data_IF_569589609348
#
_entry.id   IF_569589609348
#
_cell.length_a   1.000
_cell.length_b   1.000
_cell.length_c   1.000
_cell.angle_alpha   90.00
_cell.angle_beta   90.00
_cell.angle_gamma   90.00
#
_symmetry.space_group_name_H-M   'P 1'
#
loop_
_entity.id
_entity.type
_entity.pdbx_description
1 polymer ?
#
# COMPACT_ATOMS: atom_id res chain seq x y z
N UNK A 1 54.11 9.41 1.91
CA UNK A 1 53.77 8.53 2.73
C UNK A 1 52.14 8.42 2.35
N UNK A 2 52.11 6.96 1.82
CA UNK A 2 50.90 6.57 1.60
C UNK A 2 50.03 7.27 0.45
N UNK A 3 49.90 6.12 -1.05
CA UNK A 3 48.95 5.87 -1.69
C UNK A 3 48.04 4.99 -1.25
N UNK A 4 46.77 5.72 -0.99
CA UNK A 4 45.52 4.96 -0.39
C UNK A 4 44.69 5.53 -1.72
N UNK A 5 43.53 4.27 -1.90
CA UNK A 5 43.56 3.14 -2.40
C UNK A 5 43.10 2.58 -3.54
N UNK A 6 42.96 2.14 -4.39
CA UNK A 6 42.88 1.91 -5.33
C UNK A 6 41.04 0.97 -5.17
N UNK A 7 39.79 1.97 -5.23
CA UNK A 7 38.48 1.29 -4.98
C UNK A 7 37.94 0.96 -6.22
N UNK A 8 38.06 -0.74 -6.83
CA UNK A 8 37.27 -1.64 -6.78
C UNK A 8 36.13 -0.91 -7.70
N UNK A 9 36.77 -1.46 -9.45
CA UNK A 9 36.17 -1.36 -10.36
C UNK A 9 35.36 -2.61 -10.35
N UNK A 10 33.58 -2.70 -9.72
CA UNK A 10 32.65 -3.72 -9.56
C UNK A 10 32.52 -4.08 -11.09
N UNK A 11 32.70 -5.86 -10.84
CA UNK A 11 32.13 -6.62 -11.94
C UNK A 11 30.64 -6.39 -12.43
N UNK A 12 31.05 -5.89 -13.69
CA UNK A 12 29.74 -5.52 -13.96
C UNK A 12 29.15 -6.48 -14.74
N UNK A 13 28.05 -7.42 -14.43
CA UNK A 13 27.12 -8.71 -14.75
C UNK A 13 26.67 -8.18 -16.48
N UNK A 14 27.43 -8.44 -17.44
CA UNK A 14 26.54 -8.27 -18.74
C UNK A 14 25.25 -9.28 -19.00
N UNK A 15 24.34 -8.41 -19.13
CA UNK A 15 22.83 -8.86 -18.90
C UNK A 15 22.06 -8.25 -20.88
N UNK A 16 22.01 -9.10 -21.60
CA UNK A 16 21.54 -8.76 -22.65
C UNK A 16 20.36 -8.07 -22.54
N UNK A 17 20.23 -7.03 -23.94
CA UNK A 17 19.02 -6.06 -23.81
C UNK A 17 17.60 -6.91 -23.52
N UNK A 18 17.16 -7.77 -24.57
CA UNK A 18 15.89 -8.32 -24.38
C UNK A 18 15.77 -8.62 -23.23
N UNK A 19 16.74 -9.47 -22.42
CA UNK A 19 16.62 -9.35 -20.53
C UNK A 19 16.25 -8.17 -19.87
N UNK A 20 17.03 -7.22 -19.95
CA UNK A 20 16.70 -5.92 -19.77
C UNK A 20 15.05 -5.45 -19.88
N UNK A 21 14.76 -5.45 -21.18
CA UNK A 21 13.42 -5.27 -21.06
C UNK A 21 12.61 -5.86 -20.75
N UNK A 22 12.34 -7.88 -21.02
CA UNK A 22 11.65 -8.45 -20.23
C UNK A 22 11.30 -8.10 -18.73
N UNK A 23 13.12 -7.89 -18.09
CA UNK A 23 12.77 -7.43 -16.70
C UNK A 23 12.19 -5.84 -16.67
N UNK A 24 11.91 -4.87 -17.45
CA UNK A 24 11.16 -4.05 -17.35
C UNK A 24 9.72 -3.84 -17.23
N UNK A 25 9.35 -4.68 -18.03
CA UNK A 25 8.16 -5.09 -18.71
C UNK A 25 7.32 -5.63 -17.14
N UNK A 26 8.13 -6.46 -16.52
CA UNK A 26 7.68 -7.45 -15.29
C UNK A 26 7.84 -6.47 -14.15
N UNK A 27 8.29 -5.50 -14.27
CA UNK A 27 8.84 -4.37 -13.12
C UNK A 27 7.81 -3.32 -13.75
N UNK A 28 7.41 -3.11 -14.84
CA UNK A 28 6.26 -1.88 -14.73
C UNK A 28 4.87 -2.72 -14.33
N UNK A 29 4.75 -4.07 -14.48
CA UNK A 29 3.31 -4.84 -14.88
C UNK A 29 2.73 -4.33 -13.10
N UNK A 30 4.37 -4.46 -12.07
CA UNK A 30 3.80 -4.57 -10.59
C UNK A 30 3.40 -3.41 -10.14
N UNK A 31 3.10 -2.26 -10.84
CA UNK A 31 1.73 -1.08 -11.29
C UNK A 31 0.56 -1.26 -11.13
N UNK A 32 0.16 -1.22 -9.57
CA UNK A 32 -1.05 -1.19 -9.91
C UNK A 32 -2.32 -1.04 -11.49
N UNK A 33 -2.43 -2.02 -12.44
CA UNK A 33 -3.13 -1.11 -13.52
C UNK A 33 -4.74 -0.77 -13.21
N UNK A 34 -5.46 -0.39 -12.27
CA UNK A 34 -7.06 0.36 -12.21
C UNK A 34 -6.46 1.79 -11.62
N UNK A 35 -5.55 2.31 -10.93
CA UNK A 35 -4.44 3.49 -10.42
C UNK A 35 -3.62 3.79 -10.61
N UNK A 36 -2.77 2.98 -12.19
CA UNK A 36 -1.79 3.15 -12.19
C UNK A 36 -1.41 4.77 -13.13
N UNK A 37 -2.53 5.45 -13.05
CA UNK A 37 -2.15 7.30 -13.82
C UNK A 37 -2.28 8.08 -12.32
N UNK A 38 -2.60 7.55 -11.31
CA UNK A 38 -2.26 7.94 -9.55
C UNK A 38 -0.83 8.20 -9.90
N UNK A 39 -0.24 6.69 -9.51
CA UNK A 39 1.46 6.60 -9.61
C UNK A 39 1.67 7.74 -10.19
N UNK A 40 1.80 7.51 -11.97
CA UNK A 40 2.69 8.31 -12.48
C UNK A 40 2.02 9.64 -12.43
N UNK A 41 0.95 10.17 -12.01
CA UNK A 41 0.53 11.53 -11.74
C UNK A 41 1.28 12.37 -10.23
N UNK A 42 1.86 11.18 -9.47
CA UNK A 42 2.27 11.40 -8.00
C UNK A 42 4.15 11.43 -8.16
N UNK A 43 4.08 10.68 -9.05
CA UNK A 43 6.02 10.78 -9.56
C UNK A 43 6.31 12.38 -10.51
N UNK A 44 5.24 11.68 -11.27
CA UNK A 44 5.30 13.53 -11.71
C UNK A 44 5.46 14.96 -10.77
N UNK A 45 4.44 14.73 -10.23
CA UNK A 45 4.59 16.02 -9.36
C UNK A 45 5.74 16.06 -8.78
N UNK A 46 6.57 15.23 -8.22
CA UNK A 46 7.59 15.16 -7.48
C UNK A 46 8.40 15.18 -7.88
N UNK A 47 9.05 14.55 -9.51
CA UNK A 47 9.57 15.35 -10.54
C UNK A 47 9.73 17.13 -10.66
N UNK A 48 8.21 17.46 -11.11
CA UNK A 48 8.33 18.82 -10.72
C UNK A 48 8.58 19.50 -9.78
N UNK A 49 8.50 19.25 -8.54
CA UNK A 49 8.87 19.72 -7.26
C UNK A 49 10.04 19.37 -6.94
N UNK A 50 11.00 18.45 -7.36
CA UNK A 50 12.57 18.33 -7.59
C UNK A 50 13.02 19.70 -8.27
N UNK A 51 12.50 19.83 -8.99
CA UNK A 51 13.10 20.38 -10.81
C UNK A 51 12.78 22.11 -9.74
N UNK A 52 11.66 22.53 -9.24
CA UNK A 52 11.29 23.80 -8.41
C UNK A 52 12.57 24.04 -7.59
N UNK A 53 12.81 23.31 -6.96
CA UNK A 53 13.66 23.40 -5.71
C UNK A 53 15.21 22.93 -5.62
N UNK A 54 15.64 22.86 -7.25
CA UNK A 54 16.98 22.20 -7.34
C UNK A 54 16.97 20.93 -6.54
N UNK A 55 16.52 20.17 -6.40
CA UNK A 55 16.87 19.26 -5.68
C UNK A 55 17.63 17.84 -6.16
N UNK A 56 18.84 17.82 -7.03
CA UNK A 56 19.21 16.49 -7.31
C UNK A 56 19.23 14.96 -6.80
N UNK A 57 18.89 14.52 -7.30
CA UNK A 57 19.20 12.66 -6.97
C UNK A 57 18.01 12.79 -5.98
N UNK A 58 18.02 11.46 -5.35
CA UNK A 58 17.07 10.87 -4.36
C UNK A 58 17.75 10.65 -2.78
N UNK A 59 17.53 11.50 -2.36
CA UNK A 59 18.21 11.33 -0.52
C UNK A 59 16.68 11.55 0.28
N UNK A 60 16.78 10.96 1.92
CA UNK A 60 16.10 10.76 3.09
C UNK A 60 15.34 11.97 3.26
N UNK A 61 16.05 13.28 2.94
CA UNK A 61 15.85 14.52 3.46
C UNK A 61 15.21 15.07 2.12
N UNK A 62 15.76 15.10 0.85
CA UNK A 62 14.56 15.48 0.03
C UNK A 62 13.34 14.80 -0.59
N UNK A 63 12.64 13.74 -0.14
CA UNK A 63 11.54 13.24 -0.13
C UNK A 63 10.69 13.55 1.58
N UNK A 64 11.33 13.95 2.68
CA UNK A 64 11.01 14.28 3.51
C UNK A 64 10.94 15.73 3.36
N UNK A 65 11.07 16.76 2.66
CA UNK A 65 10.76 18.02 2.90
C UNK A 65 9.74 17.73 1.68
N UNK A 66 9.52 17.30 0.49
CA UNK A 66 8.36 16.77 -0.64
C UNK A 66 6.98 16.35 0.33
N UNK A 67 6.97 15.53 1.06
CA UNK A 67 6.39 14.86 1.77
C UNK A 67 5.38 16.12 3.13
N UNK A 68 6.58 16.59 3.17
CA UNK A 68 5.85 17.73 4.22
C UNK A 68 5.49 19.13 3.76
N UNK A 69 6.14 18.92 2.63
CA UNK A 69 4.83 20.11 1.42
C UNK A 69 3.41 19.54 0.99
N UNK A 70 3.43 18.34 0.97
CA UNK A 70 2.34 17.34 0.53
C UNK A 70 1.50 17.75 1.28
N UNK A 71 1.87 17.62 2.90
CA UNK A 71 0.82 17.42 3.88
C UNK A 71 0.53 18.64 3.98
N UNK A 72 0.64 19.90 3.65
CA UNK A 72 -0.06 21.32 3.83
C UNK A 72 -1.28 21.37 2.96
N UNK A 73 -1.05 20.74 2.18
CA UNK A 73 -2.15 20.65 0.72
C UNK A 73 -2.95 19.57 0.66
N UNK A 74 -2.70 18.50 0.79
CA UNK A 74 -3.75 17.67 0.93
C UNK A 74 -4.91 16.93 2.00
N UNK A 75 -6.33 17.62 0.66
CA UNK A 75 -7.61 17.51 1.66
C UNK A 75 -7.03 15.65 1.63
N UNK A 76 -7.81 15.25 3.02
CA UNK A 76 -7.52 14.47 3.91
C UNK A 76 -8.23 13.25 3.60
N UNK A 77 -7.17 12.85 2.22
CA UNK A 77 -6.92 11.47 1.67
C UNK A 77 -5.51 11.25 2.53
N UNK A 78 -5.37 10.06 3.06
CA UNK A 78 -4.03 9.65 3.72
C UNK A 78 -2.58 9.90 3.27
N UNK A 79 -1.65 11.02 3.87
CA UNK A 79 -0.55 11.04 3.21
C UNK A 79 0.23 10.05 3.07
N UNK A 80 -0.72 8.92 3.72
CA UNK A 80 -0.14 7.72 3.72
C UNK A 80 -0.36 6.58 1.91
N UNK A 81 -1.41 7.24 1.33
CA UNK A 81 -1.44 7.20 -0.27
C UNK A 81 -0.28 8.01 -1.12
N UNK A 82 -0.16 8.97 -1.19
CA UNK A 82 0.60 9.25 -1.73
C UNK A 82 2.49 9.23 -1.67
N UNK A 83 2.34 8.91 -0.24
CA UNK A 83 3.82 7.49 -0.03
C UNK A 83 3.96 6.78 -0.72
N UNK A 84 2.39 5.73 -1.07
CA UNK A 84 2.66 4.72 -0.79
C UNK A 84 2.68 4.72 -2.98
N UNK A 85 2.14 5.45 -3.32
CA UNK A 85 2.52 5.67 -4.92
C UNK A 85 3.58 6.11 -5.28
N UNK A 86 4.17 6.84 -4.15
CA UNK A 86 5.50 7.79 -4.39
C UNK A 86 6.73 6.60 -4.36
N UNK A 87 6.78 5.70 -3.30
CA UNK A 87 7.25 4.57 -3.16
C UNK A 87 7.08 3.44 -3.97
N UNK A 88 6.30 3.12 -4.44
CA UNK A 88 6.17 2.23 -5.61
C UNK A 88 7.06 2.85 -6.93
N UNK A 89 6.68 3.99 -7.29
CA UNK A 89 7.02 4.77 -8.35
C UNK A 89 9.04 4.71 -8.28
N UNK A 90 9.41 4.95 -7.45
CA UNK A 90 11.01 5.38 -7.23
C UNK A 90 11.23 3.93 -6.88
N UNK A 91 10.91 2.57 -6.30
CA UNK A 91 10.97 1.52 -6.65
C UNK A 91 10.97 0.79 -8.04
N UNK A 92 9.98 1.49 -9.05
CA UNK A 92 10.05 0.60 -10.71
C UNK A 92 10.87 1.77 -11.37
N UNK A 93 11.40 3.27 -11.10
CA UNK A 93 11.73 3.70 -12.49
C UNK A 93 13.10 4.57 -11.37
N UNK A 94 13.47 4.71 -10.70
CA UNK A 94 14.85 4.96 -10.05
C UNK A 94 15.52 3.64 -9.15
N UNK A 95 14.78 2.26 -8.97
CA UNK A 95 15.15 1.14 -8.35
C UNK A 95 15.41 1.81 -6.67
N UNK A 96 15.10 2.38 -6.42
CA UNK A 96 15.35 3.24 -5.18
C UNK A 96 13.86 2.60 -4.15
N UNK A 97 14.57 2.11 -2.86
CA UNK A 97 12.98 1.65 -1.91
C UNK A 97 13.26 2.22 -0.90
N UNK A 98 12.16 3.15 -0.67
CA UNK A 98 11.91 4.52 0.49
C UNK A 98 11.62 4.22 1.66
N UNK A 99 11.55 2.41 1.82
CA UNK A 99 10.54 2.07 2.63
C UNK A 99 11.86 2.23 4.07
N UNK A 100 13.37 2.03 3.68
CA UNK A 100 14.23 2.09 4.94
C UNK A 100 13.97 3.19 5.33
N UNK A 101 13.80 4.42 5.01
CA UNK A 101 13.68 5.97 5.64
C UNK A 101 12.87 5.72 6.86
N UNK A 102 13.13 5.91 7.85
CA UNK A 102 12.54 5.79 9.12
C UNK A 102 11.80 6.87 9.92
N UNK A 103 12.37 8.30 8.91
CA UNK A 103 12.10 9.73 9.51
C UNK A 103 10.55 9.95 8.74
N UNK A 104 11.03 9.44 7.58
CA UNK A 104 9.34 9.31 6.83
C UNK A 104 8.27 8.92 7.09
N UNK A 105 8.24 7.56 7.21
CA UNK A 105 6.82 6.88 7.78
C UNK A 105 7.08 7.31 9.17
N UNK A 106 7.58 7.82 10.16
CA UNK A 106 7.68 8.37 11.60
C UNK A 106 6.37 9.89 11.17
N UNK A 107 7.22 10.57 10.73
CA UNK A 107 6.49 11.30 9.83
C UNK A 107 5.15 11.74 9.61
N UNK A 108 5.06 10.90 8.40
CA UNK A 108 3.60 10.07 7.99
C UNK A 108 2.41 9.53 9.14
N UNK A 109 2.90 8.79 10.13
CA UNK A 109 2.68 8.51 11.12
C UNK A 109 1.34 9.61 12.32
N UNK A 110 2.96 10.08 12.78
CA UNK A 110 3.02 11.31 13.38
C UNK A 110 1.73 12.19 12.73
N UNK A 111 1.67 12.51 11.45
CA UNK A 111 0.72 13.50 10.95
C UNK A 111 -0.81 12.73 11.06
N UNK A 112 -0.66 11.63 10.77
CA UNK A 112 -1.70 10.50 10.34
C UNK A 112 -2.48 10.49 11.80
N UNK A 113 -1.62 10.13 12.74
CA UNK A 113 -2.65 10.34 14.21
C UNK A 113 -3.13 11.60 14.67
N UNK A 114 -2.39 12.46 14.33
CA UNK A 114 -2.49 14.13 14.97
C UNK A 114 -4.22 14.90 13.92
N UNK A 115 -4.27 13.66 12.57
CA UNK A 115 -5.27 14.36 11.87
C UNK A 115 -6.38 12.77 11.94
N UNK A 116 -6.27 11.96 12.30
CA UNK A 116 -7.46 10.95 12.29
C UNK A 116 -8.10 11.00 13.65
N UNK A 117 -7.55 11.28 14.46
CA UNK A 117 -8.43 11.46 15.81
C UNK A 117 -10.17 11.59 15.96
N UNK A 118 -9.69 12.50 14.35
CA UNK A 118 -11.11 13.23 14.40
C UNK A 118 -12.33 12.23 13.64
N UNK A 119 -11.45 11.02 12.59
CA UNK A 119 -12.22 10.35 11.68
C UNK A 119 -13.09 9.20 12.60
N UNK A 120 -12.10 8.63 12.81
CA UNK A 120 -12.76 7.27 13.62
C UNK A 120 -13.55 7.88 14.91
N UNK A 121 -13.78 8.97 15.13
CA UNK A 121 -14.81 9.27 16.47
C UNK A 121 -15.69 9.36 15.57
N UNK A 122 -15.95 10.20 14.40
CA UNK A 122 -17.45 9.99 14.09
C UNK A 122 -18.05 8.97 13.53
N UNK A 123 -17.24 8.49 12.91
CA UNK A 123 -17.53 6.66 12.21
C UNK A 123 -18.10 5.95 13.42
N UNK A 124 -17.19 5.87 14.77
CA UNK A 124 -17.47 4.85 15.76
C UNK A 124 -18.79 5.76 16.64
N UNK A 125 -18.68 7.17 16.90
CA UNK A 125 -20.19 7.46 16.69
C UNK A 125 -21.09 7.20 16.33
N UNK A 126 -20.96 7.66 14.85
CA UNK A 126 -22.14 7.03 13.96
C UNK A 126 -22.62 5.49 14.19
N UNK A 127 -21.49 4.25 14.09
CA UNK A 127 -21.81 3.02 14.46
C UNK A 127 -22.92 2.93 16.00
N UNK A 128 -21.96 3.59 16.99
CA UNK A 128 -22.42 3.44 17.95
C UNK A 128 -23.90 3.55 18.21
N UNK A 129 -24.41 4.84 17.72
CA UNK A 129 -25.98 5.50 17.63
C UNK A 129 -26.94 4.33 17.38
N UNK A 130 -26.55 4.13 16.01
CA UNK A 130 -27.14 3.28 15.37
C UNK A 130 -26.91 1.35 15.53
N UNK A 131 -26.06 1.25 16.72
CA UNK A 131 -25.79 0.34 17.56
C UNK A 131 -26.52 -0.22 18.61
N UNK A 132 -27.29 1.28 19.61
CA UNK A 132 -28.26 1.01 20.41
C UNK A 132 -29.96 0.59 20.04
N UNK A 133 -29.67 -0.64 20.62
CA UNK A 133 -30.60 -1.36 20.43
C UNK A 133 -30.77 -2.25 19.62
N UNK A 134 -29.72 -2.17 18.79
CA UNK A 134 -29.62 -3.45 17.87
C UNK A 134 -29.12 -4.79 18.63
N UNK A 135 -30.61 -5.54 18.33
CA UNK A 135 -30.26 -7.46 18.56
C UNK A 135 -29.37 -8.18 17.77
N UNK A 136 -28.36 -9.18 18.19
CA UNK A 136 -27.88 -9.69 17.15
C UNK A 136 -28.59 -10.66 16.46
N UNK A 137 -29.10 -10.74 15.61
CA UNK A 137 -29.75 -11.67 14.73
C UNK A 137 -29.11 -12.85 14.35
N UNK A 138 -29.34 -13.78 15.99
CA UNK A 138 -28.59 -15.38 15.64
C UNK A 138 -29.65 -15.54 14.54
N UNK A 139 -28.24 -16.49 14.01
CA UNK A 139 -28.57 -17.38 12.98
C UNK A 139 -30.12 -18.51 13.54
N UNK A 140 -31.03 -18.78 12.99
CA UNK A 140 -31.72 -20.08 13.27
C UNK A 140 -30.92 -21.16 13.43
N UNK A 141 -30.88 -21.71 14.65
CA UNK A 141 -29.76 -23.18 14.71
C UNK A 141 -30.98 -24.04 14.25
N UNK A 142 -30.84 -25.13 13.63
CA UNK A 142 -31.66 -26.35 13.43
C UNK A 142 -31.98 -27.01 14.67
N UNK A 143 -33.23 -27.13 15.02
CA UNK A 143 -33.88 -27.70 16.76
C UNK A 143 -33.19 -29.55 15.82
N UNK A 144 -33.43 -30.06 17.23
CA UNK A 144 -33.01 -31.96 16.82
C UNK A 144 -34.04 -32.25 16.07
N UNK A 145 -35.06 -32.10 16.16
CA UNK A 145 -36.53 -32.48 15.22
C UNK A 145 -36.35 -32.53 13.51
N UNK A 146 -35.73 -30.83 12.93
CA UNK A 146 -35.90 -30.20 11.78
C UNK A 146 -33.88 -30.95 11.79
N UNK A 147 -33.05 -30.89 12.26
CA UNK A 147 -32.05 -31.68 12.00
C UNK A 147 -32.47 -33.30 11.95
N UNK A 148 -33.04 -33.81 12.36
CA UNK A 148 -33.74 -35.61 12.05
C UNK A 148 -34.17 -35.35 11.02
N UNK A 149 -35.09 -34.47 10.79
CA UNK A 149 -36.05 -34.31 9.29
C UNK A 149 -35.00 -34.13 8.12
N UNK A 150 -33.78 -33.53 8.55
CA UNK A 150 -32.89 -32.87 7.43
C UNK A 150 -31.99 -34.32 6.80
N UNK A 151 -31.60 -35.07 8.27
CA UNK A 151 -30.74 -36.15 8.03
C UNK A 151 -31.74 -37.22 6.95
N UNK A 152 -33.35 -37.34 7.11
CA UNK A 152 -34.06 -38.50 6.96
C UNK A 152 -34.23 -38.04 5.36
N UNK A 153 -34.54 -36.32 5.02
CA UNK A 153 -34.91 -36.35 3.85
C UNK A 153 -33.72 -35.59 2.89
N UNK A 154 -32.99 -35.38 3.16
CA UNK A 154 -32.30 -34.82 2.18
C UNK A 154 -31.54 -35.87 1.47
N UNK A 155 -31.13 -35.21 -0.22
CA UNK A 155 -30.46 -35.84 -0.72
C UNK A 155 -28.96 -36.24 -0.92
N UNK A 156 -28.45 -37.67 -0.55
CA UNK A 156 -27.75 -37.75 -0.36
C UNK A 156 -26.15 -37.70 -1.27
N UNK A 157 -26.31 -37.28 -2.33
CA UNK A 157 -26.16 -36.84 -3.65
C UNK A 157 -25.84 -35.10 -3.59
N UNK A 158 -26.20 -34.54 -3.07
CA UNK A 158 -26.00 -33.17 -2.75
C UNK A 158 -25.53 -32.48 -1.64
N UNK A 159 -26.42 -32.89 -0.27
CA UNK A 159 -25.68 -32.47 0.41
C UNK A 159 -25.21 -33.77 1.91
N UNK A 160 -24.76 -34.53 1.64
CA UNK A 160 -24.18 -35.53 2.47
C UNK A 160 -22.73 -36.13 1.05
N UNK A 161 -21.55 -36.16 1.45
CA UNK A 161 -20.62 -36.44 1.32
C UNK A 161 -20.65 -38.31 1.27
N UNK A 162 -21.02 -38.53 -0.20
CA UNK A 162 -21.18 -40.31 -0.52
C UNK A 162 -19.33 -40.57 -0.17
N UNK A 163 -19.97 -41.30 0.60
CA UNK A 163 -18.38 -42.26 1.25
C UNK A 163 -18.60 -42.84 0.00
N UNK A 164 -17.12 -42.91 -1.14
CA UNK A 164 -16.66 -43.76 -1.72
C UNK A 164 -16.48 -45.34 -1.45
#
# INVERSE_FOLDING_TARGET
>A
MARISDFKEENQVFVPELVIQEASEAINKMVPAKSKQLYEKEYSNFCEWRKRKDAKGIDERIILAYISERSKNAKYLSLWAYYSQLKKMLSVKENIDISRFVRIILFIISFELINNCCRFHQVYAFLKQHSVGHRPKKSKVFSFKEMEKFLDTASDDEYLLQNL
#
